data_IF_760624938653
#
_entry.id   IF_760624938653
#
_cell.length_a   1.000
_cell.length_b   1.000
_cell.length_c   1.000
_cell.angle_alpha   90.00
_cell.angle_beta   90.00
_cell.angle_gamma   90.00
#
_symmetry.space_group_name_H-M   'P 1'
#
loop_
_entity.id
_entity.type
_entity.pdbx_description
1 polymer ?
#
# COMPACT_ATOMS: atom_id res chain seq x y z
N UNK A 1 48.11 92.11 -24.08
CA UNK A 1 48.69 91.88 -25.39
C UNK A 1 48.61 90.53 -25.77
N UNK A 2 47.54 90.13 -26.62
CA UNK A 2 48.13 90.00 -28.21
C UNK A 2 47.90 88.56 -28.60
N UNK A 3 47.46 88.24 -29.45
CA UNK A 3 46.59 88.49 -30.31
C UNK A 3 46.40 87.30 -31.16
N UNK A 4 44.97 87.19 -31.38
CA UNK A 4 44.36 86.72 -32.57
C UNK A 4 45.19 85.34 -33.57
N UNK A 5 44.53 84.23 -33.53
CA UNK A 5 44.84 83.77 -35.33
C UNK A 5 43.73 82.70 -35.40
N UNK A 6 42.51 83.55 -36.84
CA UNK A 6 41.69 82.94 -36.74
C UNK A 6 41.95 81.48 -38.12
N UNK A 7 40.56 80.86 -38.36
CA UNK A 7 40.77 80.35 -39.22
C UNK A 7 39.68 79.30 -39.07
N UNK A 8 38.37 79.70 -39.74
CA UNK A 8 37.48 79.16 -40.57
C UNK A 8 37.45 78.54 -41.53
N UNK A 9 36.91 77.63 -42.13
CA UNK A 9 36.50 77.90 -43.45
C UNK A 9 35.36 76.80 -43.70
N UNK A 10 33.99 77.76 -43.97
CA UNK A 10 32.22 77.12 -44.21
C UNK A 10 32.20 75.97 -45.28
N UNK A 11 31.57 75.26 -44.67
CA UNK A 11 30.49 74.91 -46.28
C UNK A 11 29.13 74.25 -45.83
N UNK A 12 28.19 74.73 -46.46
CA UNK A 12 27.09 74.27 -45.95
C UNK A 12 26.39 72.91 -46.82
N UNK A 13 25.28 72.65 -46.88
CA UNK A 13 24.41 71.53 -46.24
C UNK A 13 23.97 70.34 -47.06
N UNK A 14 23.91 69.17 -47.00
CA UNK A 14 22.80 68.16 -47.58
C UNK A 14 22.71 67.32 -46.50
N UNK A 15 20.54 67.09 -46.94
CA UNK A 15 19.84 65.99 -46.47
C UNK A 15 20.24 64.70 -46.40
N UNK A 16 20.23 63.76 -45.56
CA UNK A 16 20.53 62.48 -46.35
C UNK A 16 19.50 61.77 -44.75
N UNK A 17 18.58 61.44 -45.18
CA UNK A 17 17.59 60.12 -44.64
C UNK A 17 18.30 58.99 -44.58
N UNK A 18 18.38 58.44 -43.44
CA UNK A 18 18.85 57.03 -43.09
C UNK A 18 18.11 56.94 -42.03
N UNK A 19 16.92 56.08 -42.16
CA UNK A 19 16.81 54.96 -40.88
C UNK A 19 17.54 53.84 -40.77
N UNK A 20 18.03 53.72 -39.81
CA UNK A 20 18.74 52.45 -39.31
C UNK A 20 18.16 51.83 -37.80
N UNK A 21 17.48 50.85 -38.14
CA UNK A 21 16.85 49.77 -37.52
C UNK A 21 18.36 49.24 -36.54
N UNK A 22 18.83 49.20 -35.02
CA UNK A 22 19.34 48.76 -34.02
C UNK A 22 19.36 47.63 -33.37
N UNK A 23 19.68 46.35 -34.27
CA UNK A 23 19.74 45.01 -33.45
C UNK A 23 18.65 44.70 -31.75
N UNK A 24 18.46 43.92 -32.71
CA UNK A 24 17.74 42.77 -31.50
C UNK A 24 18.43 41.89 -30.77
N UNK A 25 17.88 42.16 -28.72
CA UNK A 25 19.26 41.10 -28.43
C UNK A 25 18.02 39.65 -28.41
N UNK A 26 18.28 38.46 -29.34
CA UNK A 26 17.89 37.53 -28.77
C UNK A 26 19.30 36.86 -27.99
N UNK A 27 19.36 36.69 -26.55
CA UNK A 27 19.60 35.40 -25.55
C UNK A 27 18.67 34.60 -25.23
N UNK A 28 18.74 32.90 -26.84
CA UNK A 28 18.42 31.40 -26.99
C UNK A 28 18.66 30.71 -25.43
N UNK A 29 17.87 30.97 -24.38
CA UNK A 29 18.37 30.25 -23.54
C UNK A 29 17.39 28.85 -23.54
N UNK A 30 18.79 27.87 -24.51
CA UNK A 30 18.93 26.54 -24.61
C UNK A 30 18.85 25.56 -23.33
N UNK A 31 18.21 25.12 -21.88
CA UNK A 31 18.54 24.39 -21.82
C UNK A 31 17.67 24.20 -20.46
N UNK A 32 16.04 23.27 -20.62
CA UNK A 32 15.71 23.40 -19.37
C UNK A 32 14.41 21.72 -19.97
N UNK A 33 15.16 20.88 -21.19
CA UNK A 33 14.41 19.52 -21.38
C UNK A 33 14.53 18.24 -20.57
N UNK A 34 15.70 18.29 -19.76
CA UNK A 34 16.24 16.78 -19.05
C UNK A 34 15.41 16.25 -17.68
N UNK A 35 14.43 17.83 -16.71
CA UNK A 35 13.82 17.21 -16.34
C UNK A 35 12.08 16.94 -16.30
N UNK A 36 12.20 16.87 -17.72
CA UNK A 36 10.62 16.41 -18.26
C UNK A 36 10.62 15.04 -18.27
N UNK A 37 11.46 14.44 -18.45
CA UNK A 37 11.52 13.24 -18.78
C UNK A 37 10.52 12.21 -17.35
N UNK A 38 11.52 12.56 -16.09
CA UNK A 38 11.01 11.97 -15.26
C UNK A 38 9.08 12.21 -14.90
N UNK A 39 9.37 13.58 -14.71
CA UNK A 39 7.78 14.17 -14.41
C UNK A 39 6.66 13.50 -15.32
N UNK A 40 6.99 13.01 -16.43
CA UNK A 40 6.18 12.38 -17.50
C UNK A 40 5.33 11.24 -16.91
N UNK A 41 6.91 10.55 -16.33
CA UNK A 41 6.77 9.13 -16.12
C UNK A 41 5.95 9.13 -14.86
N UNK A 42 6.20 9.99 -13.88
CA UNK A 42 5.20 10.07 -12.57
C UNK A 42 3.70 10.52 -12.96
N UNK A 43 3.46 10.94 -13.93
CA UNK A 43 2.08 11.44 -14.29
C UNK A 43 1.96 10.40 -15.60
N UNK A 44 2.36 9.62 -16.12
CA UNK A 44 1.36 8.68 -16.81
C UNK A 44 1.16 7.38 -15.80
N UNK A 45 2.24 7.14 -14.72
CA UNK A 45 1.66 6.19 -13.61
C UNK A 45 0.63 6.42 -12.54
N UNK A 46 0.34 7.92 -12.32
CA UNK A 46 -0.76 8.67 -11.59
C UNK A 46 -1.85 8.12 -12.23
N UNK A 47 -1.62 8.77 -13.90
CA UNK A 47 -2.90 8.50 -14.49
C UNK A 47 -3.50 6.95 -14.51
N UNK A 48 -2.47 5.91 -14.57
CA UNK A 48 -2.83 4.15 -14.66
C UNK A 48 -3.22 4.07 -13.23
N UNK A 49 -2.35 4.61 -12.21
CA UNK A 49 -3.26 4.19 -10.46
C UNK A 49 -4.22 4.54 -10.40
N UNK A 50 -4.88 5.94 -10.91
CA UNK A 50 -5.90 6.16 -10.59
C UNK A 50 -7.33 5.63 -11.54
N UNK A 51 -7.24 5.32 -13.02
CA UNK A 51 -8.32 4.81 -13.66
C UNK A 51 -8.35 3.62 -12.89
N UNK A 52 -7.52 2.56 -12.38
CA UNK A 52 -7.12 1.45 -11.81
C UNK A 52 -7.72 1.44 -10.42
N UNK A 53 -7.89 2.01 -9.70
CA UNK A 53 -8.44 2.99 -8.67
C UNK A 53 -9.90 3.27 -8.40
N UNK A 54 -10.52 3.69 -10.01
CA UNK A 54 -12.13 3.99 -10.14
C UNK A 54 -12.65 2.71 -10.89
N UNK A 55 -11.79 1.86 -11.64
CA UNK A 55 -12.32 0.67 -11.94
C UNK A 55 -13.02 -0.45 -11.23
N UNK A 56 -14.50 -0.43 -11.19
CA UNK A 56 -14.89 -1.29 -10.31
C UNK A 56 -14.35 -2.60 -10.66
N UNK A 57 -13.33 -3.26 -9.98
CA UNK A 57 -12.65 -4.62 -10.27
C UNK A 57 -13.71 -5.38 -9.49
N UNK A 58 -13.97 -6.25 -10.19
CA UNK A 58 -14.76 -7.27 -8.97
C UNK A 58 -14.09 -7.58 -7.96
N UNK A 59 -12.81 -7.29 -7.59
CA UNK A 59 -12.36 -7.00 -5.97
C UNK A 59 -12.30 -5.99 -5.68
N UNK A 60 -14.02 -5.23 -5.47
CA UNK A 60 -13.97 -3.79 -4.49
C UNK A 60 -13.84 -4.72 -3.04
N UNK A 61 -12.89 -3.81 -2.76
CA UNK A 61 -12.36 -4.03 -1.08
C UNK A 61 -14.11 -3.28 -0.47
N UNK A 62 -15.06 -4.27 -0.78
CA UNK A 62 -15.86 -4.11 0.27
C UNK A 62 -16.00 -4.13 1.26
N UNK A 63 -15.32 -3.10 2.40
CA UNK A 63 -15.54 -3.12 3.51
C UNK A 63 -16.91 -3.70 4.04
N UNK A 64 -16.99 -4.27 4.92
CA UNK A 64 -18.49 -5.78 5.67
C UNK A 64 -19.80 -4.73 5.24
N UNK A 65 -19.60 -3.57 4.94
CA UNK A 65 -20.97 -2.67 4.83
C UNK A 65 -21.00 -2.25 3.47
N UNK A 66 -20.29 -2.50 2.26
CA UNK A 66 -20.99 -1.82 1.01
C UNK A 66 -20.25 -0.30 1.49
N UNK A 67 -19.31 0.53 2.19
CA UNK A 67 -18.45 1.86 2.59
C UNK A 67 -17.46 1.87 1.05
N UNK A 68 -17.54 2.98 0.55
CA UNK A 68 -15.96 3.27 -0.18
C UNK A 68 -15.43 4.22 0.31
N UNK A 69 -13.95 3.27 0.26
CA UNK A 69 -13.20 3.85 1.08
C UNK A 69 -12.48 4.94 0.43
N UNK A 70 -11.89 5.90 1.14
CA UNK A 70 -11.17 7.33 0.51
C UNK A 70 -10.07 7.02 -0.17
N UNK A 71 -9.77 6.52 -0.82
CA UNK A 71 -8.56 6.32 -1.73
C UNK A 71 -7.49 7.18 -1.98
N UNK A 72 -6.21 7.49 -1.41
CA UNK A 72 -5.15 8.48 -1.39
C UNK A 72 -3.72 7.62 -1.97
N UNK A 73 -3.22 8.56 -3.32
CA UNK A 73 -2.39 7.93 -4.22
C UNK A 73 -0.87 8.95 -4.11
N UNK A 74 0.14 8.68 -2.97
CA UNK A 74 1.43 9.07 -3.35
C UNK A 74 2.42 8.23 -4.31
N UNK A 75 2.68 9.05 -4.83
CA UNK A 75 3.76 8.81 -5.61
C UNK A 75 5.27 8.99 -5.33
N UNK A 76 6.03 8.17 -5.44
CA UNK A 76 7.59 8.07 -4.97
C UNK A 76 8.05 9.13 -6.24
N UNK A 77 9.70 8.64 -6.55
CA UNK A 77 10.33 9.39 -7.73
C UNK A 77 11.14 7.50 -8.02
N UNK A 78 11.24 7.66 -8.95
CA UNK A 78 12.64 7.10 -10.42
C UNK A 78 13.41 7.14 -9.46
N UNK A 79 14.95 6.74 -9.42
CA UNK A 79 15.87 6.86 -9.04
C UNK A 79 16.65 7.89 -9.63
N UNK A 80 17.42 9.15 -9.40
CA UNK A 80 17.67 10.25 -9.84
C UNK A 80 18.47 9.99 -10.94
N UNK A 81 19.68 8.84 -11.07
CA UNK A 81 20.52 8.26 -11.47
C UNK A 81 20.22 7.42 -12.58
N UNK A 82 18.61 7.40 -12.88
CA UNK A 82 18.55 6.57 -14.54
C UNK A 82 18.29 7.46 -15.28
N UNK A 83 18.63 6.99 -16.33
CA UNK A 83 19.10 7.41 -17.51
C UNK A 83 18.07 6.62 -18.69
N UNK A 84 16.89 7.31 -18.96
CA UNK A 84 16.23 6.21 -19.79
C UNK A 84 16.04 6.72 -21.42
N UNK A 85 16.39 5.88 -22.42
CA UNK A 85 16.03 6.41 -23.70
C UNK A 85 15.08 6.85 -23.80
N UNK A 86 14.76 7.84 -24.87
CA UNK A 86 13.47 8.28 -25.41
C UNK A 86 13.00 7.20 -25.61
N UNK A 87 10.94 7.48 -25.64
CA UNK A 87 10.43 6.35 -25.79
C UNK A 87 9.09 7.05 -25.93
N UNK A 88 8.75 6.51 -27.41
CA UNK A 88 7.15 7.06 -27.69
C UNK A 88 6.04 6.71 -27.09
N UNK A 89 6.08 5.26 -27.15
CA UNK A 89 4.89 4.78 -26.07
C UNK A 89 5.87 4.02 -24.53
N UNK A 90 5.13 4.75 -23.51
CA UNK A 90 5.67 3.98 -22.20
C UNK A 90 4.08 2.87 -21.90
N UNK A 91 4.26 1.91 -21.45
CA UNK A 91 2.84 1.25 -20.51
C UNK A 91 3.20 1.16 -19.32
N UNK A 92 2.66 1.22 -18.73
CA UNK A 92 2.03 1.16 -17.10
C UNK A 92 1.63 0.10 -17.06
N UNK A 93 1.82 -0.85 -15.68
CA UNK A 93 1.53 -2.19 -15.51
C UNK A 93 1.77 -2.19 -13.80
N UNK A 94 0.96 -3.18 -13.23
CA UNK A 94 1.07 -3.96 -11.83
C UNK A 94 2.03 -5.42 -11.87
N UNK A 95 2.49 -5.44 -11.10
CA UNK A 95 3.84 -6.71 -11.35
C UNK A 95 2.40 -7.91 -10.83
N UNK A 96 3.25 -9.28 -11.09
CA UNK A 96 1.93 -9.98 -10.66
C UNK A 96 1.85 -10.11 -9.58
N UNK A 97 0.59 -10.38 -8.18
CA UNK A 97 0.76 -10.66 -7.13
C UNK A 97 0.90 -9.64 -6.36
N UNK A 98 0.86 -8.06 -7.06
CA UNK A 98 1.08 -7.25 -6.22
C UNK A 98 -0.20 -6.87 -5.59
N UNK A 99 -0.89 -5.95 -4.82
CA UNK A 99 -2.11 -5.43 -4.58
C UNK A 99 -1.69 -3.67 -4.60
N UNK A 100 -2.53 -3.20 -5.30
CA UNK A 100 -2.99 -1.76 -5.57
C UNK A 100 -2.83 -1.08 -4.38
N UNK A 101 -2.90 -1.31 -3.61
CA UNK A 101 -3.13 -0.68 -1.90
C UNK A 101 -2.12 -0.72 -1.24
N UNK A 102 -1.58 0.15 -0.17
CA UNK A 102 -0.51 0.12 0.59
C UNK A 102 0.45 0.75 0.16
N UNK A 103 1.95 0.07 0.08
CA UNK A 103 3.60 0.29 0.06
C UNK A 103 3.18 -0.87 -1.54
N UNK A 104 3.46 -0.43 -2.94
CA UNK A 104 3.58 -1.05 -3.91
C UNK A 104 4.65 -0.33 -4.88
N UNK A 105 4.37 -1.24 -6.01
CA UNK A 105 5.42 -0.14 -7.28
C UNK A 105 4.90 -0.94 -8.80
N UNK A 106 4.93 0.69 -9.14
CA UNK A 106 4.09 0.50 -10.34
C UNK A 106 5.69 -0.10 -11.24
N UNK A 107 5.01 -0.75 -12.02
CA UNK A 107 6.07 -0.83 -13.99
C UNK A 107 6.34 0.31 -14.18
N UNK A 108 7.01 0.23 -15.22
CA UNK A 108 6.75 1.01 -16.35
C UNK A 108 7.75 0.77 -17.25
N UNK A 109 7.56 0.23 -18.53
CA UNK A 109 8.25 -0.70 -19.76
C UNK A 109 7.76 0.32 -21.19
N UNK A 110 9.32 0.61 -21.51
CA UNK A 110 9.43 1.09 -23.32
C UNK A 110 8.93 0.18 -24.03
N UNK A 111 7.58 0.67 -24.61
CA UNK A 111 7.48 -0.61 -26.08
C UNK A 111 7.17 0.13 -27.15
N UNK A 112 7.82 1.37 -26.91
CA UNK A 112 8.22 1.79 -28.71
C UNK A 112 8.95 2.95 -28.27
N UNK A 113 10.51 2.34 -28.50
CA UNK A 113 11.40 3.44 -28.52
C UNK A 113 12.76 3.28 -29.09
N UNK A 114 13.75 3.53 -29.02
CA UNK A 114 15.34 2.88 -29.53
C UNK A 114 15.92 1.70 -29.26
N UNK A 115 15.60 1.66 -27.53
CA UNK A 115 15.89 0.89 -26.54
C UNK A 115 14.79 0.44 -25.58
N UNK A 116 14.40 -0.43 -25.54
CA UNK A 116 12.99 -0.94 -24.59
C UNK A 116 14.38 -0.91 -23.36
N UNK A 117 13.05 -0.74 -22.07
CA UNK A 117 13.80 -0.45 -21.12
C UNK A 117 12.65 -0.21 -20.08
N UNK A 118 12.82 -1.33 -18.51
CA UNK A 118 11.63 -1.40 -17.57
C UNK A 118 12.11 -1.07 -16.46
N UNK A 119 11.47 -0.10 -15.64
CA UNK A 119 11.61 0.15 -14.36
C UNK A 119 10.25 0.50 -13.60
N UNK A 120 11.08 0.59 -12.39
CA UNK A 120 9.84 0.39 -11.07
C UNK A 120 9.69 2.30 -10.25
N UNK A 121 8.21 2.39 -10.41
CA UNK A 121 7.89 3.48 -9.38
C UNK A 121 7.24 3.11 -8.39
N UNK A 122 7.89 3.83 -7.05
CA UNK A 122 7.57 3.31 -5.83
C UNK A 122 6.12 3.80 -6.07
N UNK A 123 5.05 3.40 -5.40
CA UNK A 123 4.07 4.18 -4.80
C UNK A 123 3.45 3.86 -3.69
N UNK A 124 2.89 4.41 -3.03
CA UNK A 124 1.69 4.47 -1.61
C UNK A 124 0.57 4.75 -1.64
N UNK A 125 -0.09 3.80 -1.97
CA UNK A 125 -1.91 3.27 -2.08
C UNK A 125 -2.60 3.63 -0.40
N UNK A 126 -3.04 4.67 -0.27
CA UNK A 126 -3.47 4.58 1.25
C UNK A 126 -5.01 4.59 1.37
N UNK A 127 -5.79 3.68 2.07
CA UNK A 127 -7.23 3.59 1.97
C UNK A 127 -8.06 3.85 3.20
N UNK A 128 -8.58 5.47 2.98
CA UNK A 128 -9.05 5.43 4.54
C UNK A 128 -10.22 4.88 4.77
N UNK A 129 -10.87 4.68 5.90
CA UNK A 129 -12.44 4.25 6.20
C UNK A 129 -12.58 4.22 7.68
N UNK A 130 -13.80 3.35 7.71
CA UNK A 130 -14.28 3.15 9.22
C UNK A 130 -13.62 1.86 10.30
N UNK A 131 -13.12 1.79 10.97
CA UNK A 131 -12.78 0.80 11.44
C UNK A 131 -12.59 1.11 12.74
N UNK A 132 -12.55 -0.07 13.94
CA UNK A 132 -12.27 -0.21 15.28
C UNK A 132 -10.38 -0.06 15.87
N UNK A 133 -10.96 1.05 16.52
CA UNK A 133 -9.23 0.69 17.59
C UNK A 133 -9.77 0.95 18.75
N UNK A 134 -7.91 0.42 19.40
CA UNK A 134 -8.29 0.01 20.73
C UNK A 134 -8.35 1.58 22.10
N UNK A 135 -9.33 1.47 22.30
CA UNK A 135 -9.63 2.37 23.56
C UNK A 135 -8.65 3.15 24.34
N UNK A 136 -8.25 1.63 24.94
CA UNK A 136 -7.23 1.68 25.66
C UNK A 136 -6.15 1.17 25.80
N UNK A 137 -4.89 0.89 26.56
CA UNK A 137 -4.10 -0.09 26.48
C UNK A 137 -4.34 -1.79 27.08
N UNK A 138 -4.42 -2.21 26.35
CA UNK A 138 -5.24 -3.76 26.46
C UNK A 138 -4.09 -4.61 26.47
N UNK A 139 -4.19 -5.73 27.45
CA UNK A 139 -3.12 -6.43 27.95
C UNK A 139 -2.97 -7.45 27.33
N UNK A 140 -2.00 -8.56 26.77
CA UNK A 140 -1.76 -9.77 26.17
C UNK A 140 -3.07 -11.01 27.01
N UNK A 141 -3.91 -11.78 26.53
CA UNK A 141 -5.07 -12.44 26.53
C UNK A 141 -5.99 -11.87 27.47
N UNK A 142 -6.33 -10.73 27.60
CA UNK A 142 -7.52 -10.21 27.65
C UNK A 142 -8.54 -10.52 26.44
N UNK A 143 -9.62 -10.83 26.93
CA UNK A 143 -11.05 -11.32 26.26
C UNK A 143 -11.45 -9.81 25.90
N UNK A 144 -12.06 -9.28 24.56
CA UNK A 144 -11.95 -7.95 23.92
C UNK A 144 -14.04 -7.89 23.92
N UNK A 145 -14.24 -6.57 24.35
CA UNK A 145 -15.60 -6.66 25.05
C UNK A 145 -15.48 -5.46 24.06
N UNK A 146 -17.38 -4.91 23.35
CA UNK A 146 -17.65 -3.61 22.58
C UNK A 146 -16.93 -2.35 23.24
N UNK A 147 -16.97 -2.17 24.68
CA UNK A 147 -15.91 -1.25 25.20
C UNK A 147 -14.39 -0.79 25.20
N UNK A 148 -13.82 -1.97 24.63
CA UNK A 148 -12.68 -1.78 24.17
C UNK A 148 -12.15 -1.32 23.64
N UNK A 149 -12.66 -0.72 22.54
CA UNK A 149 -12.61 -0.13 21.11
C UNK A 149 -13.65 0.55 20.63
N UNK A 150 -13.13 2.06 19.51
CA UNK A 150 -13.99 2.63 19.77
C UNK A 150 -13.84 3.16 18.22
N UNK A 151 -15.16 3.50 17.03
CA UNK A 151 -14.65 3.73 15.94
C UNK A 151 -14.22 4.76 15.59
N UNK A 152 -13.17 4.85 14.70
CA UNK A 152 -12.20 5.44 14.00
C UNK A 152 -12.14 5.42 12.52
N UNK A 153 -11.84 6.67 11.83
CA UNK A 153 -11.19 6.82 10.72
C UNK A 153 -9.79 6.29 10.31
N UNK A 154 -9.21 4.74 9.83
CA UNK A 154 -7.76 4.62 9.71
C UNK A 154 -7.54 3.87 8.56
N UNK A 155 -6.45 4.13 8.23
CA UNK A 155 -6.07 3.74 6.61
C UNK A 155 -5.94 1.84 6.85
N UNK A 156 -6.64 0.86 5.95
CA UNK A 156 -6.81 0.28 5.74
C UNK A 156 -5.38 -0.62 5.42
N UNK A 157 -4.71 0.40 4.33
CA UNK A 157 -3.33 -0.14 3.63
C UNK A 157 -2.16 -0.18 4.16
N UNK A 158 -2.65 0.30 5.19
CA UNK A 158 -0.93 1.03 6.23
C UNK A 158 -0.24 -1.05 6.61
N UNK A 159 -1.36 -1.86 7.23
CA UNK A 159 -0.76 -3.41 7.05
C UNK A 159 -1.29 -4.26 6.56
N UNK A 160 -0.83 -5.76 6.15
CA UNK A 160 -1.41 -6.59 5.05
C UNK A 160 -2.73 -7.03 6.02
N UNK A 161 -2.51 -7.08 7.48
CA UNK A 161 -3.55 -7.88 8.26
C UNK A 161 -4.80 -7.13 8.51
N UNK A 162 -6.06 -7.28 7.66
CA UNK A 162 -7.10 -6.59 7.63
C UNK A 162 -7.76 -6.04 9.12
N UNK A 163 -8.14 -4.95 9.17
CA UNK A 163 -8.88 -4.14 10.16
C UNK A 163 -10.20 -4.79 10.31
N UNK A 164 -10.72 -4.70 11.61
CA UNK A 164 -12.21 -4.86 12.06
C UNK A 164 -13.05 -3.71 11.57
N UNK A 165 -13.55 -3.79 10.69
CA UNK A 165 -14.65 -2.93 9.97
C UNK A 165 -16.19 -3.33 11.20
N UNK A 166 -16.31 -3.85 11.45
CA UNK A 166 -17.86 -4.60 12.32
C UNK A 166 -17.01 -5.03 14.17
N UNK A 167 -17.84 -4.40 14.67
CA UNK A 167 -18.01 -4.97 16.11
C UNK A 167 -18.19 -6.22 16.99
N UNK A 168 -18.70 -6.57 15.79
CA UNK A 168 -19.17 -8.95 16.19
C UNK A 168 -17.93 -9.10 15.76
N UNK A 169 -17.11 -8.85 14.93
CA UNK A 169 -15.72 -9.36 14.28
C UNK A 169 -14.74 -9.57 15.18
N UNK A 170 -14.87 -8.70 16.18
CA UNK A 170 -13.55 -8.68 17.49
C UNK A 170 -14.42 -9.06 18.79
N UNK A 171 -15.73 -9.07 18.89
CA UNK A 171 -15.86 -9.42 20.57
C UNK A 171 -15.91 -10.23 20.64
N UNK A 172 -15.36 -10.96 21.99
CA UNK A 172 -15.19 -12.28 22.60
C UNK A 172 -14.17 -12.76 22.02
N UNK A 173 -13.06 -12.04 20.62
CA UNK A 173 -11.57 -12.54 20.57
C UNK A 173 -10.70 -12.24 21.50
N UNK A 174 -9.74 -13.06 21.73
CA UNK A 174 -8.43 -13.00 22.61
C UNK A 174 -7.75 -11.91 22.26
N UNK A 175 -7.20 -11.14 22.86
CA UNK A 175 -5.80 -9.79 22.62
C UNK A 175 -4.56 -11.34 22.17
N UNK A 176 -3.94 -11.51 21.40
CA UNK A 176 -2.48 -12.51 21.18
C UNK A 176 -1.44 -11.97 21.25
N UNK A 177 -1.26 -10.19 21.83
CA UNK A 177 -0.33 -9.60 22.30
C UNK A 177 -0.97 -8.14 22.98
N UNK A 178 0.12 -7.05 23.41
CA UNK A 178 -0.22 -6.07 24.45
C UNK A 178 -0.67 -5.01 22.98
N UNK A 179 -1.95 -4.47 22.87
CA UNK A 179 -2.45 -3.71 22.20
C UNK A 179 -2.29 -1.86 23.00
N UNK A 180 -2.20 -1.01 22.48
CA UNK A 180 -2.09 0.53 22.60
C UNK A 180 -2.98 1.13 22.38
N UNK A 181 -3.94 1.79 23.38
CA UNK A 181 -4.82 3.40 22.94
C UNK A 181 -4.36 3.42 21.72
N UNK A 182 -5.43 3.84 20.80
CA UNK A 182 -5.34 4.23 19.42
C UNK A 182 -4.97 3.50 18.35
N UNK A 183 -4.29 2.38 18.62
CA UNK A 183 -4.16 1.19 17.54
C UNK A 183 -5.40 0.68 16.58
N UNK A 184 -5.14 0.94 15.37
CA UNK A 184 -6.16 -0.48 15.20
C UNK A 184 -6.29 -1.52 15.19
N UNK A 185 -7.62 -2.45 15.35
CA UNK A 185 -7.43 -3.32 15.86
C UNK A 185 -7.74 -4.13 14.21
N UNK A 186 -6.76 -5.55 14.01
CA UNK A 186 -6.60 -6.37 13.18
C UNK A 186 -6.70 -7.40 13.34
N UNK A 187 -6.93 -8.35 12.50
CA UNK A 187 -6.94 -9.90 12.77
C UNK A 187 -6.05 -10.31 13.23
N UNK A 188 -4.81 -9.88 13.07
CA UNK A 188 -3.44 -10.82 13.20
C UNK A 188 -3.17 -10.46 14.78
N UNK A 189 -4.28 -9.73 15.27
CA UNK A 189 -3.97 -9.56 16.90
C UNK A 189 -4.56 -9.99 17.84
N UNK A 190 -5.67 -10.54 17.26
CA UNK A 190 -6.34 -11.45 18.07
C UNK A 190 -6.65 -12.84 17.33
N UNK A 191 -6.81 -13.76 18.31
CA UNK A 191 -6.64 -14.98 18.82
C UNK A 191 -8.15 -15.40 19.18
N UNK A 192 -8.86 -17.05 18.25
CA UNK A 192 -10.35 -17.06 18.75
C UNK A 192 -10.26 -17.34 20.37
N UNK A 193 -11.41 -17.53 21.00
CA UNK A 193 -11.17 -18.20 22.70
C UNK A 193 -10.79 -19.40 22.41
N UNK A 194 -9.80 -19.74 23.63
CA UNK A 194 -10.10 -21.54 23.68
C UNK A 194 -10.78 -22.19 24.44
N UNK A 195 -11.26 -23.45 23.34
CA UNK A 195 -12.58 -24.31 23.76
C UNK A 195 -12.02 -25.13 24.67
N UNK A 196 -11.00 -25.52 24.90
CA UNK A 196 -10.18 -26.26 25.90
C UNK A 196 -9.14 -25.98 26.81
N UNK A 197 -8.47 -26.07 27.30
CA UNK A 197 -7.38 -25.88 28.22
C UNK A 197 -6.26 -27.45 27.75
N UNK A 198 -5.25 -27.01 28.35
CA UNK A 198 -3.97 -28.16 28.42
C UNK A 198 -4.42 -29.10 29.41
N UNK A 199 -4.60 -30.34 28.62
CA UNK A 199 -4.84 -31.83 29.77
C UNK A 199 -6.61 -31.95 29.89
N UNK A 200 -7.46 -31.09 28.77
CA UNK A 200 -8.60 -31.55 28.20
C UNK A 200 -8.80 -33.33 27.87
N UNK A 201 -9.83 -33.94 28.17
CA UNK A 201 -10.48 -34.72 26.98
C UNK A 201 -10.97 -33.96 25.77
N UNK A 202 -10.56 -34.44 24.56
CA UNK A 202 -10.12 -33.89 23.42
C UNK A 202 -10.86 -35.02 22.10
N UNK A 203 -11.95 -34.91 21.27
CA UNK A 203 -12.35 -35.69 20.17
C UNK A 203 -11.47 -35.42 19.14
N UNK A 204 -11.01 -36.40 18.18
CA UNK A 204 -9.66 -36.72 17.15
C UNK A 204 -10.46 -37.22 16.34
N UNK A 205 -10.55 -36.26 15.46
CA UNK A 205 -11.31 -36.96 13.63
C UNK A 205 -10.42 -36.95 12.93
N UNK A 206 -9.88 -37.95 12.05
CA UNK A 206 -8.90 -37.93 11.18
C UNK A 206 -9.74 -38.34 9.56
N UNK A 207 -9.79 -37.73 8.94
CA UNK A 207 -10.25 -37.74 7.76
C UNK A 207 -9.08 -38.23 6.72
N UNK A 208 -9.67 -39.29 5.74
CA UNK A 208 -9.07 -39.45 4.42
C UNK A 208 -9.31 -40.25 3.66
N UNK A 209 -9.81 -40.06 2.24
CA UNK A 209 -9.67 -40.92 1.33
C UNK A 209 -11.41 -42.00 0.86
N UNK A 210 -11.95 -41.20 1.51
CA UNK A 210 -13.67 -41.60 1.67
C UNK A 210 -14.02 -42.29 3.12
N UNK A 211 -12.77 -42.40 4.48
CA UNK A 211 -13.36 -42.92 5.53
C UNK A 211 -13.11 -41.54 6.75
N UNK A 212 -13.95 -41.84 7.85
CA UNK A 212 -13.41 -40.79 8.71
C UNK A 212 -13.56 -42.02 10.16
N UNK A 213 -12.17 -41.67 10.96
CA UNK A 213 -12.29 -42.19 11.89
C UNK A 213 -12.27 -41.17 13.36
N UNK A 214 -12.67 -41.75 14.05
CA UNK A 214 -13.14 -40.99 15.45
C UNK A 214 -12.30 -41.80 16.97
N UNK A 215 -11.58 -40.99 17.11
CA UNK A 215 -10.76 -41.25 18.61
C UNK A 215 -10.58 -40.12 19.17
N UNK A 216 -9.76 -40.73 20.77
CA UNK A 216 -9.76 -39.59 22.10
C UNK A 216 -8.52 -39.29 22.30
N UNK A 217 -7.80 -38.29 23.09
CA UNK A 217 -6.81 -38.12 23.72
C UNK A 217 -7.06 -36.92 24.68
N UNK A 218 -5.89 -36.09 25.31
CA UNK A 218 -5.70 -35.01 25.78
C UNK A 218 -4.98 -34.20 25.01
N UNK A 219 -5.65 -32.71 24.95
CA UNK A 219 -4.90 -31.75 24.42
C UNK A 219 -3.64 -31.43 25.46
N UNK A 220 -2.41 -31.12 24.24
CA UNK A 220 -1.42 -30.44 25.37
C UNK A 220 -1.20 -28.84 25.16
N UNK A 221 -2.04 -28.40 25.10
CA UNK A 221 -2.34 -27.44 24.87
C UNK A 221 -3.66 -26.47 24.57
N UNK A 222 -3.94 -25.24 25.36
CA UNK A 222 -5.27 -24.56 25.39
C UNK A 222 -4.76 -24.50 23.69
N UNK A 223 -6.51 -24.36 22.87
CA UNK A 223 -6.95 -24.40 21.82
C UNK A 223 -8.27 -23.88 21.42
N UNK A 224 -8.15 -22.64 20.63
CA UNK A 224 -10.18 -22.34 20.03
C UNK A 224 -9.81 -22.37 18.36
N UNK A 225 -11.02 -22.61 17.99
CA UNK A 225 -11.48 -22.62 16.76
C UNK A 225 -10.31 -22.40 15.86
N UNK A 226 -9.97 -23.34 14.81
CA UNK A 226 -9.24 -22.81 13.50
C UNK A 226 -7.66 -23.26 14.28
N UNK A 227 -7.69 -23.44 15.40
CA UNK A 227 -5.93 -23.29 16.15
C UNK A 227 -5.30 -24.38 15.85
N UNK A 228 -3.67 -24.83 15.54
CA UNK A 228 -3.39 -26.05 15.86
C UNK A 228 -3.11 -26.60 17.27
N UNK A 229 -3.31 -27.41 17.77
CA UNK A 229 -2.96 -28.43 19.17
C UNK A 229 -2.46 -29.29 18.89
N UNK A 230 -1.24 -29.86 19.72
CA UNK A 230 -1.16 -31.36 19.72
C UNK A 230 -2.16 -31.99 20.77
N UNK A 231 -2.31 -33.19 20.53
CA UNK A 231 -2.95 -34.01 21.13
C UNK A 231 -2.43 -35.33 21.71
N UNK A 232 -2.35 -35.89 22.78
CA UNK A 232 -1.57 -37.04 22.74
C UNK A 232 -2.84 -38.03 23.20
N UNK A 233 -3.05 -38.95 21.98
CA UNK A 233 -3.88 -40.45 21.92
C UNK A 233 -4.24 -41.15 23.16
N UNK A 234 -4.76 -41.84 23.40
CA UNK A 234 -5.21 -42.86 24.32
C UNK A 234 -4.13 -44.17 24.15
N UNK A 235 -3.74 -44.46 23.50
CA UNK A 235 -2.52 -45.26 23.05
C UNK A 235 -1.30 -44.38 23.16
N UNK A 236 -1.02 -43.37 23.37
CA UNK A 236 -0.27 -43.48 23.79
C UNK A 236 1.02 -42.14 22.82
N UNK A 237 0.50 -42.10 21.38
CA UNK A 237 0.60 -41.38 20.28
C UNK A 237 0.38 -39.84 20.33
N UNK A 238 1.24 -39.07 19.65
CA UNK A 238 1.11 -37.54 19.64
C UNK A 238 0.66 -37.30 18.09
N UNK A 239 -0.72 -36.74 17.77
CA UNK A 239 -1.23 -36.23 16.66
C UNK A 239 -0.88 -34.89 17.16
N UNK A 240 -1.07 -33.94 15.95
CA UNK A 240 -0.84 -32.13 15.32
C UNK A 240 -2.64 -32.35 14.23
N UNK A 241 -3.65 -31.30 14.73
CA UNK A 241 -4.44 -31.72 14.43
C UNK A 241 -5.33 -29.80 14.83
N UNK A 242 -5.95 -29.41 13.75
CA UNK A 242 -6.34 -28.31 13.62
C UNK A 242 -8.19 -28.22 14.49
N UNK A 243 -8.38 -27.41 15.82
CA UNK A 243 -9.52 -27.35 15.95
C UNK A 243 -10.84 -26.74 15.11
N UNK A 244 -11.94 -27.26 15.32
CA UNK A 244 -13.44 -27.01 14.81
C UNK A 244 -14.48 -26.08 16.03
N UNK A 245 -15.42 -25.42 15.05
CA UNK A 245 -16.06 -24.70 15.82
C UNK A 245 -16.50 -25.24 17.19
N UNK A 246 -16.70 -27.03 17.08
CA UNK A 246 -17.11 -27.67 18.11
C UNK A 246 -16.03 -28.45 19.24
N UNK A 247 -14.75 -27.68 18.91
CA UNK A 247 -13.91 -28.18 19.67
C UNK A 247 -13.31 -29.71 19.39
N UNK A 248 -13.91 -30.07 18.15
CA UNK A 248 -13.07 -31.43 17.73
C UNK A 248 -11.94 -31.54 16.94
N UNK A 249 -10.63 -31.94 17.22
CA UNK A 249 -9.31 -31.66 16.34
C UNK A 249 -9.49 -32.55 15.52
N UNK A 250 -9.24 -32.04 14.28
CA UNK A 250 -9.09 -32.60 12.59
C UNK A 250 -7.66 -32.63 12.17
N UNK A 251 -7.29 -34.02 11.89
CA UNK A 251 -6.32 -34.11 11.58
C UNK A 251 -6.51 -34.62 9.76
N UNK A 252 -5.72 -34.41 9.07
CA UNK A 252 -5.21 -34.41 7.75
C UNK A 252 -4.31 -35.50 7.32
#
# INVERSE_FOLDING_TARGET
>A
MSGRFSLSPRLRPSQGLAAAWGLGALLLTAGAQAQDGAAQLSQIGQRFVDAALHQPSAETVQAGNGMALRMEVQMGQLDSRLRLAACAKVEPYLPAGSRLWGRTRLGLRCVQGSVPWNVFLPITVRAYGPAWVAQGNIPAGKTLSAEDAVPAEVDWAEDSAAVFANAEDFIGMVAARPLTSGQALRQNMVRPPALFTAGSPVQVMVNGGGFSVAGSGKAMAAAGEGQQVRVRMDNGRLVTGTVNASGVVLVQ
#
